data_IF_215454624932
#
_entry.id   IF_215454624932
#
_cell.length_a   1.000
_cell.length_b   1.000
_cell.length_c   1.000
_cell.angle_alpha   90.00
_cell.angle_beta   90.00
_cell.angle_gamma   90.00
#
_symmetry.space_group_name_H-M   'P 1'
#
loop_
_entity.id
_entity.type
_entity.pdbx_description
1 polymer ?
#
# COMPACT_ATOMS: atom_id res chain seq x y z
N UNK A 1 19.50 -4.14 -14.16
CA UNK A 1 18.40 -4.66 -13.01
C UNK A 1 17.31 -4.09 -13.69
N UNK A 2 16.10 -4.94 -14.10
CA UNK A 2 14.94 -4.35 -14.40
C UNK A 2 14.22 -4.65 -12.97
N UNK A 3 14.02 -4.58 -12.13
CA UNK A 3 13.18 -4.10 -10.77
C UNK A 3 11.96 -4.37 -11.34
N UNK A 4 11.12 -5.94 -10.98
CA UNK A 4 9.77 -6.26 -10.84
C UNK A 4 8.62 -5.47 -9.53
N UNK A 5 7.86 -5.02 -10.07
CA UNK A 5 7.04 -5.06 -8.58
C UNK A 5 6.07 -5.88 -8.83
N UNK A 6 5.77 -6.44 -7.53
CA UNK A 6 4.53 -7.80 -7.68
C UNK A 6 3.16 -6.88 -7.23
N UNK A 7 2.48 -6.83 -7.93
CA UNK A 7 1.27 -6.29 -8.12
C UNK A 7 -0.44 -7.19 -8.39
N UNK A 8 -0.72 -7.15 -7.16
CA UNK A 8 -2.32 -7.96 -7.32
C UNK A 8 -3.26 -7.13 -8.29
N UNK A 9 -3.83 -7.97 -9.46
CA UNK A 9 -3.92 -7.13 -10.56
C UNK A 9 -5.48 -6.61 -10.32
N UNK A 10 -6.17 -6.97 -9.03
CA UNK A 10 -7.88 -6.30 -9.28
C UNK A 10 -7.34 -5.19 -8.08
N UNK A 11 -5.96 -4.80 -8.09
CA UNK A 11 -6.33 -2.89 -7.57
C UNK A 11 -5.70 -2.37 -8.46
N UNK A 12 -6.54 -1.09 -8.39
CA UNK A 12 -6.68 -0.30 -9.44
C UNK A 12 -5.27 1.01 -9.53
N UNK A 13 -5.32 1.21 -10.55
CA UNK A 13 -3.86 1.55 -11.02
C UNK A 13 -3.90 3.77 -10.06
N UNK A 14 -4.94 4.01 -10.16
CA UNK A 14 -5.09 4.75 -9.20
C UNK A 14 -5.21 4.63 -7.20
N UNK A 15 -5.69 3.66 -7.08
CA UNK A 15 -4.85 2.92 -5.41
C UNK A 15 -3.48 2.40 -5.55
N UNK A 16 -3.09 2.16 -6.73
CA UNK A 16 -1.31 1.99 -6.58
C UNK A 16 -0.44 3.30 -6.53
N UNK A 17 -0.80 3.91 -7.57
CA UNK A 17 -0.65 5.65 -7.20
C UNK A 17 -0.54 5.97 -5.70
N UNK A 18 -1.73 5.81 -5.33
CA UNK A 18 -2.24 7.11 -3.84
C UNK A 18 -1.54 6.11 -2.69
N UNK A 19 -1.09 4.68 -2.90
CA UNK A 19 -0.31 3.80 -1.78
C UNK A 19 1.23 4.68 -1.70
N UNK A 20 1.38 4.55 -2.98
CA UNK A 20 3.18 4.82 -3.61
C UNK A 20 3.19 6.59 -2.86
N UNK A 21 2.46 6.82 -3.00
CA UNK A 21 1.94 8.26 -2.45
C UNK A 21 2.47 8.43 -1.39
N UNK A 22 1.29 8.40 -0.46
CA UNK A 22 1.07 8.14 0.90
C UNK A 22 2.47 7.98 1.73
N UNK A 23 2.95 6.48 1.02
CA UNK A 23 4.23 5.37 1.52
C UNK A 23 5.48 6.34 1.57
N UNK A 24 5.43 7.58 0.09
CA UNK A 24 7.05 8.52 -0.09
C UNK A 24 6.73 9.39 0.61
N UNK A 25 5.59 9.87 1.22
CA UNK A 25 5.30 11.32 2.30
C UNK A 25 6.17 10.93 3.96
N UNK A 26 6.46 9.04 4.08
CA UNK A 26 6.68 9.15 5.65
C UNK A 26 7.95 9.22 5.38
N UNK A 27 8.88 9.95 6.49
CA UNK A 27 10.76 10.04 6.60
C UNK A 27 11.12 8.88 6.75
N UNK A 28 10.39 7.56 7.46
CA UNK A 28 10.92 6.28 7.64
C UNK A 28 11.12 5.74 6.32
N UNK A 29 10.30 5.57 5.45
CA UNK A 29 10.35 5.04 4.07
C UNK A 29 11.20 6.16 2.89
N UNK A 30 12.11 7.04 3.13
CA UNK A 30 12.62 8.29 2.50
C UNK A 30 13.75 7.72 1.38
N UNK A 31 14.32 6.40 1.68
CA UNK A 31 15.22 5.88 0.83
C UNK A 31 15.05 4.14 0.55
N UNK A 32 13.54 4.04 1.14
CA UNK A 32 12.86 2.30 0.96
C UNK A 32 12.31 2.10 -0.53
N UNK A 33 12.40 0.61 -0.87
CA UNK A 33 11.71 0.47 -2.02
C UNK A 33 10.14 -0.52 -1.36
N UNK A 34 9.17 -0.19 -2.21
CA UNK A 34 8.09 -1.22 -2.66
C UNK A 34 8.37 -2.03 -3.43
N UNK A 35 8.59 -3.38 -2.96
CA UNK A 35 8.00 -4.87 -3.87
C UNK A 35 7.31 -5.48 -4.61
N UNK A 36 6.42 -5.32 -3.33
CA UNK A 36 4.87 -6.26 -3.78
C UNK A 36 3.76 -5.12 -2.84
N UNK A 37 2.80 -5.80 -3.34
CA UNK A 37 1.06 -4.68 -3.66
C UNK A 37 0.11 -5.64 -3.28
N UNK A 38 -0.42 -6.23 -2.38
CA UNK A 38 -1.40 -7.32 -1.98
C UNK A 38 -2.37 -7.21 -1.57
N UNK A 39 -3.79 -7.44 -1.48
CA UNK A 39 -5.09 -6.76 -0.68
C UNK A 39 -4.68 -7.82 0.57
N UNK A 40 -4.95 -7.10 1.65
CA UNK A 40 -5.07 -7.43 2.98
C UNK A 40 -6.44 -7.88 2.97
N UNK A 41 -7.16 -9.39 2.88
CA UNK A 41 -8.80 -8.98 3.32
C UNK A 41 -8.69 -9.05 4.76
N UNK A 42 -10.43 -9.33 5.03
CA UNK A 42 -10.88 -8.61 6.03
C UNK A 42 -11.30 -6.80 6.43
N UNK A 43 -11.14 -6.19 5.41
CA UNK A 43 -11.45 -4.70 5.92
C UNK A 43 -13.35 -4.91 5.33
N UNK A 44 -14.06 -4.17 6.52
CA UNK A 44 -15.35 -3.73 6.10
C UNK A 44 -15.58 -2.71 5.78
N UNK A 45 -15.20 -1.36 6.17
CA UNK A 45 -15.26 -0.10 6.10
C UNK A 45 -13.91 0.78 5.44
N UNK A 46 -12.91 -0.60 5.23
CA UNK A 46 -11.26 0.06 4.92
C UNK A 46 -10.68 -0.60 3.87
N UNK A 47 -9.93 -0.15 3.20
CA UNK A 47 -9.43 -0.73 2.08
C UNK A 47 -8.15 -1.36 2.86
N UNK A 48 -7.78 -2.57 3.21
CA UNK A 48 -6.50 -3.18 3.68
C UNK A 48 -5.66 -3.63 2.39
N UNK A 49 -4.16 -3.29 2.64
CA UNK A 49 -3.25 -3.86 1.10
C UNK A 49 -2.01 -4.53 2.32
N UNK A 50 -1.58 -5.37 1.84
CA UNK A 50 -0.26 -5.85 2.66
C UNK A 50 0.92 -5.44 1.33
N UNK A 51 2.23 -4.32 2.18
CA UNK A 51 2.79 -3.89 1.38
C UNK A 51 4.38 -4.32 1.79
N UNK A 52 4.90 -5.09 0.91
CA UNK A 52 6.59 -5.34 0.90
C UNK A 52 7.27 -4.23 0.65
N UNK A 53 8.02 -3.64 1.39
CA UNK A 53 8.86 -2.60 1.76
C UNK A 53 10.28 -2.87 2.13
N UNK A 54 11.65 -3.00 1.67
CA UNK A 54 13.05 -3.66 1.50
C UNK A 54 13.11 -5.00 2.70
N UNK A 55 12.05 -6.09 2.13
CA UNK A 55 11.56 -7.33 2.26
C UNK A 55 10.94 -7.29 3.81
N UNK A 56 10.62 -6.19 4.40
CA UNK A 56 9.80 -6.46 5.64
C UNK A 56 8.16 -6.18 4.68
N UNK A 57 7.65 -6.88 5.93
CA UNK A 57 6.12 -6.88 5.39
C UNK A 57 4.89 -6.10 6.23
N UNK A 58 4.54 -4.68 5.96
CA UNK A 58 4.01 -3.68 6.55
C UNK A 58 2.35 -4.04 5.96
N UNK A 59 1.48 -4.15 7.39
CA UNK A 59 -0.29 -3.68 6.65
C UNK A 59 -0.39 -1.79 6.51
N UNK A 60 -1.39 -1.79 5.24
CA UNK A 60 -1.51 -0.59 5.28
C UNK A 60 -2.84 -0.71 4.83
N UNK A 61 -3.88 0.94 5.49
CA UNK A 61 -4.97 0.79 5.64
C UNK A 61 -4.98 1.86 5.35
N UNK A 62 -6.42 1.88 3.95
CA UNK A 62 -6.68 3.49 3.78
C UNK A 62 -7.90 3.15 4.52
N UNK A 63 -8.50 4.69 5.45
CA UNK A 63 -9.53 5.01 5.65
C UNK A 63 -10.98 5.15 4.56
N UNK A 64 -12.24 4.55 4.91
CA UNK A 64 -12.56 4.41 3.51
C UNK A 64 -13.72 5.69 4.14
N UNK A 65 -14.78 6.39 3.16
CA UNK A 65 -15.34 7.69 3.44
C UNK A 65 -16.19 7.23 4.48
N UNK A 66 -16.24 8.20 5.05
CA UNK A 66 -16.72 8.67 6.33
C UNK A 66 -15.90 7.94 7.64
N UNK A 67 -14.77 7.36 7.46
CA UNK A 67 -13.97 6.85 8.91
C UNK A 67 -12.88 7.71 9.20
N UNK A 68 -12.60 8.75 8.85
CA UNK A 68 -11.35 9.51 8.94
C UNK A 68 -11.58 10.06 10.79
N UNK A 69 -12.81 10.12 11.20
CA UNK A 69 -13.17 10.44 12.77
C UNK A 69 -13.00 9.69 13.31
N UNK A 70 -12.84 8.28 13.33
CA UNK A 70 -12.64 7.16 14.35
C UNK A 70 -11.76 6.63 14.73
#
# INVERSE_FOLDING_TARGET
MHEQIMIEPSISLETIGRVFKLISEIPYFANSRISALEILPGGLTNSNYKVMIDDVTYAVRLAGAGTMEY
#
